data_IF_106685468903
#
_entry.id   IF_106685468903
#
_cell.length_a   1.000
_cell.length_b   1.000
_cell.length_c   1.000
_cell.angle_alpha   90.00
_cell.angle_beta   90.00
_cell.angle_gamma   90.00
#
_symmetry.space_group_name_H-M   'P 1'
#
loop_
_entity.id
_entity.type
_entity.pdbx_description
1 polymer ?
#
# COMPACT_ATOMS: atom_id res chain seq x y z
N UNK A 1 7.20 3.99 5.09
CA UNK A 1 5.92 3.58 5.10
C UNK A 1 5.66 2.06 5.45
N UNK A 2 6.02 1.10 4.96
CA UNK A 2 6.03 -0.12 4.94
C UNK A 2 7.23 -0.56 3.96
N UNK A 3 7.34 -2.27 4.08
CA UNK A 3 7.70 -2.89 3.28
C UNK A 3 7.15 -4.54 3.07
N UNK A 4 7.57 -4.88 2.41
CA UNK A 4 7.35 -6.93 2.27
C UNK A 4 8.59 -7.24 1.72
N UNK A 5 8.54 -8.51 1.94
CA UNK A 5 9.48 -9.47 1.19
C UNK A 5 8.45 -10.28 0.59
N UNK A 6 9.90 -10.79 -0.99
CA UNK A 6 9.43 -11.61 -1.35
C UNK A 6 8.11 -13.19 -1.43
N UNK A 7 7.93 -13.69 -2.42
CA UNK A 7 7.25 -14.73 -1.63
C UNK A 7 7.29 -15.71 -1.04
N UNK A 8 9.00 -16.30 -1.23
CA UNK A 8 10.03 -16.91 -0.21
C UNK A 8 9.62 -16.76 1.28
N UNK A 9 9.25 -15.51 2.16
CA UNK A 9 8.71 -15.28 3.13
C UNK A 9 7.37 -14.58 3.42
N UNK A 10 6.91 -14.15 2.45
CA UNK A 10 5.38 -13.51 2.23
C UNK A 10 5.05 -12.72 3.50
N UNK A 11 5.59 -11.68 3.86
CA UNK A 11 5.66 -11.13 5.13
C UNK A 11 5.49 -9.56 4.81
N UNK A 12 5.33 -9.07 5.61
CA UNK A 12 5.16 -7.30 5.32
C UNK A 12 4.60 -6.19 6.49
N UNK A 13 5.69 -5.51 6.86
CA UNK A 13 5.76 -5.08 7.98
C UNK A 13 5.14 -3.25 7.91
N UNK A 14 4.74 -3.11 8.79
CA UNK A 14 3.91 -1.62 8.75
C UNK A 14 4.96 -0.84 9.73
N UNK A 15 5.26 0.46 9.50
CA UNK A 15 5.68 1.55 10.48
C UNK A 15 4.30 1.89 11.53
N UNK A 16 5.10 1.42 12.74
CA UNK A 16 3.75 1.62 13.63
C UNK A 16 4.35 3.18 14.81
N UNK A 17 4.93 4.25 14.20
CA UNK A 17 4.75 5.70 14.33
C UNK A 17 4.48 6.27 12.99
N UNK A 18 3.86 5.42 12.14
CA UNK A 18 3.08 6.71 11.07
C UNK A 18 1.67 6.30 11.75
N UNK A 19 0.95 7.46 11.09
CA UNK A 19 -0.62 7.65 11.71
C UNK A 19 -1.38 7.00 10.41
N UNK A 20 -1.73 5.86 10.51
CA UNK A 20 -2.64 4.49 10.00
C UNK A 20 -3.95 4.90 10.15
N UNK A 21 -4.75 5.38 8.92
CA UNK A 21 -5.85 5.63 8.59
C UNK A 21 -7.12 4.54 7.30
N UNK A 22 -8.20 4.25 7.44
CA UNK A 22 -8.97 4.13 6.37
C UNK A 22 -9.90 4.72 5.79
N UNK A 23 -9.91 5.54 6.04
CA UNK A 23 -10.94 6.44 5.51
C UNK A 23 -10.91 8.02 5.73
N UNK A 24 -9.29 8.43 6.31
CA UNK A 24 -8.89 9.64 6.87
C UNK A 24 -8.26 10.64 5.97
N UNK A 25 -8.54 11.88 6.11
CA UNK A 25 -8.16 12.83 4.92
C UNK A 25 -6.88 13.09 5.41
N UNK A 26 -6.11 12.52 6.76
CA UNK A 26 -5.20 12.92 7.19
C UNK A 26 -4.37 12.12 7.95
N UNK A 27 -3.08 11.27 7.39
CA UNK A 27 -2.17 10.11 7.73
C UNK A 27 -2.33 9.22 6.68
N UNK A 28 -1.80 8.24 6.47
CA UNK A 28 -1.46 7.42 5.42
C UNK A 28 -2.38 6.37 5.24
N UNK A 29 -3.16 5.76 4.38
CA UNK A 29 -4.44 4.94 3.80
C UNK A 29 -3.55 3.63 3.71
N UNK A 30 -4.23 2.91 5.21
CA UNK A 30 -3.32 1.71 5.49
C UNK A 30 -3.69 0.74 3.86
N UNK A 31 -4.93 0.56 3.84
CA UNK A 31 -5.56 0.00 2.57
C UNK A 31 -4.49 -0.24 1.49
N UNK A 32 -4.35 1.26 0.89
CA UNK A 32 -3.59 1.00 -0.17
C UNK A 32 -2.42 0.80 -0.13
N UNK A 33 -1.36 0.99 1.35
CA UNK A 33 -0.17 0.44 1.23
C UNK A 33 0.00 -0.75 1.69
N UNK A 34 -1.54 -1.55 2.51
CA UNK A 34 -1.32 -3.07 2.67
C UNK A 34 -1.68 -3.99 0.92
N UNK A 35 -2.24 -3.23 0.47
CA UNK A 35 -2.35 -4.07 -1.29
C UNK A 35 -0.99 -3.85 -2.37
N UNK A 36 -0.54 -2.48 -1.74
CA UNK A 36 1.00 -2.53 -2.10
C UNK A 36 1.90 -3.34 -1.97
N UNK A 37 2.03 -3.47 -0.50
CA UNK A 37 2.92 -4.28 0.18
C UNK A 37 2.54 -5.94 -0.22
N UNK A 38 0.76 -6.34 -0.24
CA UNK A 38 0.85 -7.60 -0.72
C UNK A 38 1.18 -7.78 -2.32
N UNK A 39 1.07 -6.86 -3.26
CA UNK A 39 1.80 -7.10 -4.22
C UNK A 39 3.13 -7.45 -4.59
N UNK A 40 3.43 -7.21 -3.36
CA UNK A 40 5.64 -7.73 -3.29
C UNK A 40 5.33 -8.69 -2.73
N UNK A 41 4.40 -9.31 -1.77
CA UNK A 41 4.18 -10.67 -1.43
C UNK A 41 4.04 -11.90 -2.31
N UNK A 42 3.28 -11.10 -3.30
CA UNK A 42 2.89 -11.90 -4.77
C UNK A 42 3.95 -12.49 -5.99
N UNK A 43 5.22 -11.31 -5.60
CA UNK A 43 6.35 -11.54 -6.45
C UNK A 43 6.17 -10.01 -7.76
N UNK A 44 5.40 -9.33 -7.58
CA UNK A 44 4.79 -7.98 -7.79
C UNK A 44 6.58 -7.05 -7.66
N UNK A 45 7.06 -6.46 -9.16
CA UNK A 45 7.86 -5.30 -8.42
C UNK A 45 7.17 -3.81 -8.57
N UNK A 46 8.02 -2.90 -8.36
CA UNK A 46 7.40 -1.81 -8.49
C UNK A 46 7.19 -1.17 -9.84
N UNK A 47 6.00 -0.76 -10.14
CA UNK A 47 6.01 -0.04 -11.34
C UNK A 47 6.36 1.08 -12.02
N UNK A 48 6.65 1.64 -13.36
CA UNK A 48 7.06 3.26 -13.53
C UNK A 48 5.86 3.98 -13.86
N UNK A 49 4.91 3.50 -14.11
CA UNK A 49 3.65 3.95 -13.96
C UNK A 49 3.00 4.93 -12.12
N UNK A 50 2.75 6.12 -12.52
CA UNK A 50 3.14 6.78 -11.30
C UNK A 50 1.37 6.91 -10.56
N UNK A 51 0.37 6.21 -11.63
CA UNK A 51 -0.75 5.63 -11.21
C UNK A 51 -1.41 4.61 -10.66
N UNK A 52 -0.24 3.99 -11.14
CA UNK A 52 -0.18 2.37 -10.50
C UNK A 52 -0.59 1.93 -9.04
N UNK A 53 -0.89 1.21 -8.96
CA UNK A 53 -0.90 0.49 -7.13
C UNK A 53 0.32 0.23 -6.82
N UNK A 54 1.12 -0.02 -7.50
CA UNK A 54 2.69 -0.77 -6.99
C UNK A 54 4.23 0.41 -7.31
N UNK A 55 3.48 1.72 -7.87
CA UNK A 55 4.18 2.98 -7.98
C UNK A 55 4.78 3.05 -6.79
N UNK A 56 6.09 3.37 -6.55
CA UNK A 56 6.96 3.32 -4.94
C UNK A 56 6.35 4.50 -4.89
N UNK A 57 5.75 5.45 -5.13
CA UNK A 57 5.53 6.70 -4.87
C UNK A 57 4.15 6.67 -4.46
N UNK A 58 3.95 7.10 -3.11
CA UNK A 58 2.57 7.11 -2.37
C UNK A 58 1.56 7.97 -2.66
N UNK A 59 0.20 7.75 -2.75
CA UNK A 59 -0.37 8.68 -3.52
C UNK A 59 -1.94 8.46 -2.70
N UNK A 60 -2.22 9.36 -1.70
CA UNK A 60 -3.81 9.42 -1.18
C UNK A 60 -4.62 9.19 -2.33
N UNK A 61 -5.31 7.90 -2.94
CA UNK A 61 -6.21 7.94 -3.49
C UNK A 61 -7.89 8.61 -2.97
N UNK A 62 -8.41 9.48 -3.96
CA UNK A 62 -9.90 9.85 -3.33
C UNK A 62 -10.40 9.19 -3.24
N UNK A 63 -12.07 8.99 -2.12
CA UNK A 63 -12.37 8.25 -1.50
C UNK A 63 -13.34 7.45 -2.43
N UNK A 64 -13.33 7.48 -3.79
CA UNK A 64 -14.36 6.49 -4.69
C UNK A 64 -13.59 5.23 -5.00
N UNK A 65 -12.19 4.85 -4.54
CA UNK A 65 -11.52 3.83 -4.99
C UNK A 65 -11.53 2.41 -3.53
N UNK A 66 -11.98 2.73 -2.00
CA UNK A 66 -12.48 2.16 -1.31
C UNK A 66 -13.39 1.36 -1.53
N UNK A 67 -13.04 0.00 -1.84
CA UNK A 67 -15.00 -0.99 -2.52
C UNK A 67 -15.55 -0.78 -1.49
N UNK A 68 -17.10 -0.32 -2.16
CA UNK A 68 -17.77 -0.03 -1.49
C UNK A 68 -18.95 -1.62 -2.05
N UNK A 69 -19.05 -2.22 -0.28
CA UNK A 69 -19.64 -3.57 -0.70
C UNK A 69 -20.96 -2.52 -0.43
#
# INVERSE_FOLDING_TARGET
>A
LAHAFLPRRGEAHFDMAERWTLNGHKGHNLFMVTAHEIGHTLGLEHSPVRHALMSPYYRKLGRSMVLSW
#
